data_IF_530942426263
#
_entry.id   IF_530942426263
#
_cell.length_a   1.000
_cell.length_b   1.000
_cell.length_c   1.000
_cell.angle_alpha   90.00
_cell.angle_beta   90.00
_cell.angle_gamma   90.00
#
_symmetry.space_group_name_H-M   'P 1'
#
loop_
_entity.id
_entity.type
_entity.pdbx_description
1 polymer ?
#
# COMPACT_ATOMS: atom_id res chain seq x y z
N UNK A 1 -12.01 -10.06 11.50
CA UNK A 1 -11.37 -8.46 11.44
C UNK A 1 -10.11 -8.46 11.45
N UNK A 2 -9.93 -9.57 12.05
CA UNK A 2 -8.09 -9.33 12.17
C UNK A 2 -7.09 -9.86 11.11
N UNK A 3 -8.15 -10.49 9.59
CA UNK A 3 -7.02 -10.97 9.00
C UNK A 3 -6.32 -9.36 8.14
N UNK A 4 -7.34 -8.23 8.35
CA UNK A 4 -7.17 -7.42 7.45
C UNK A 4 -5.87 -6.45 7.71
N UNK A 5 -5.60 -6.54 9.35
CA UNK A 5 -4.67 -6.12 10.16
C UNK A 5 -3.54 -6.42 10.01
N UNK A 6 -3.50 -7.72 9.41
CA UNK A 6 -1.94 -8.40 9.38
C UNK A 6 -1.45 -8.28 7.90
N UNK A 7 -2.37 -8.01 7.16
CA UNK A 7 -1.87 -7.27 5.79
C UNK A 7 -1.17 -6.23 5.59
N UNK A 8 -2.03 -5.35 6.68
CA UNK A 8 -1.25 -3.85 6.89
C UNK A 8 0.21 -3.63 7.77
N UNK A 9 0.40 -5.04 8.35
CA UNK A 9 1.71 -5.10 9.18
C UNK A 9 2.58 -5.66 8.10
N UNK A 10 2.28 -6.39 7.50
CA UNK A 10 2.98 -6.83 6.29
C UNK A 10 3.34 -6.15 5.31
N UNK A 11 2.71 -5.10 4.84
CA UNK A 11 3.20 -3.31 3.95
C UNK A 11 3.70 -2.45 4.87
N UNK A 12 4.07 -2.58 5.62
CA UNK A 12 5.06 -1.83 6.56
C UNK A 12 6.32 -1.94 6.65
N UNK A 13 6.87 -3.13 6.11
CA UNK A 13 8.03 -3.83 6.15
C UNK A 13 8.49 -3.31 4.72
N UNK A 14 7.85 -3.20 3.82
CA UNK A 14 8.15 -2.45 2.18
C UNK A 14 8.91 -1.39 2.60
N UNK A 15 8.82 0.28 2.82
CA UNK A 15 9.74 0.99 3.00
C UNK A 15 11.07 0.39 3.65
N UNK A 16 10.96 -1.08 4.81
CA UNK A 16 12.43 -1.37 4.76
C UNK A 16 13.66 -1.97 3.93
N UNK A 17 12.40 -2.38 3.17
CA UNK A 17 12.79 -3.12 1.92
C UNK A 17 13.68 -2.28 0.81
N UNK A 18 13.23 -1.24 0.75
CA UNK A 18 13.42 -0.29 -0.07
C UNK A 18 14.45 1.01 0.20
N UNK A 19 14.22 1.11 1.53
CA UNK A 19 15.25 2.56 1.85
C UNK A 19 16.08 1.86 3.01
N UNK A 20 15.96 0.62 3.79
CA UNK A 20 17.09 -0.07 4.65
C UNK A 20 16.39 0.65 6.27
N UNK A 21 17.21 0.04 7.22
CA UNK A 21 16.67 0.69 8.72
C UNK A 21 16.64 2.21 8.64
N UNK A 22 17.68 2.59 7.79
CA UNK A 22 17.94 4.33 7.83
C UNK A 22 16.21 5.09 7.28
N UNK A 23 15.85 4.82 6.25
CA UNK A 23 14.59 5.56 6.25
C UNK A 23 13.57 5.62 7.55
N UNK A 24 13.78 4.86 8.31
CA UNK A 24 13.31 5.42 9.83
C UNK A 24 14.12 6.59 10.64
N UNK A 25 14.95 6.46 10.39
CA UNK A 25 15.73 8.09 10.99
C UNK A 25 15.71 8.90 10.30
N UNK A 26 15.75 9.04 8.55
CA UNK A 26 15.57 10.09 7.53
C UNK A 26 14.49 9.49 7.15
N UNK A 27 12.96 9.61 7.22
CA UNK A 27 12.27 9.23 6.04
C UNK A 27 12.46 9.94 5.09
N UNK A 28 11.84 9.34 3.68
CA UNK A 28 11.65 9.96 2.70
C UNK A 28 9.87 9.88 2.57
N UNK A 29 9.41 10.62 1.99
CA UNK A 29 8.02 10.75 1.57
C UNK A 29 7.51 9.91 0.42
N UNK A 30 8.70 9.93 -0.77
CA UNK A 30 8.68 9.06 -2.13
C UNK A 30 9.14 7.81 -1.79
N UNK A 31 9.49 6.77 -0.54
CA UNK A 31 10.07 5.87 -0.44
C UNK A 31 8.39 5.15 0.37
N UNK A 32 7.81 5.94 1.08
CA UNK A 32 6.44 5.96 1.74
C UNK A 32 5.68 5.58 0.59
N UNK A 33 5.17 7.03 -0.80
CA UNK A 33 4.53 6.33 -1.64
C UNK A 33 4.39 5.42 -2.43
N UNK A 34 6.03 4.90 -2.64
CA UNK A 34 6.27 3.88 -3.50
C UNK A 34 6.03 2.20 -2.73
N UNK A 35 6.13 2.19 -1.39
CA UNK A 35 5.58 1.61 -0.81
C UNK A 35 4.17 0.94 -0.78
N UNK A 36 3.10 2.65 -0.77
CA UNK A 36 2.01 2.32 -1.20
C UNK A 36 1.76 1.70 -2.38
N UNK A 37 1.89 1.79 -3.37
CA UNK A 37 1.98 1.17 -4.68
C UNK A 37 2.45 0.23 -4.93
N UNK A 38 3.05 -0.20 -4.25
CA UNK A 38 3.75 -1.40 -4.35
C UNK A 38 2.53 -2.33 -3.64
N UNK A 39 1.96 -2.11 -2.26
CA UNK A 39 0.68 -2.58 -1.65
C UNK A 39 -0.16 -3.03 -2.75
N UNK A 40 -0.29 -2.32 -3.83
CA UNK A 40 -1.65 -2.53 -5.00
C UNK A 40 -1.11 -4.08 -5.87
N UNK A 41 -0.48 -5.14 -5.21
CA UNK A 41 -0.16 -5.93 -6.00
C UNK A 41 -0.71 -7.07 -5.40
N UNK A 42 -1.44 -7.07 -4.24
CA UNK A 42 -1.83 -7.58 -3.40
C UNK A 42 -3.61 -7.35 -3.80
N UNK A 43 -4.21 -6.24 -3.63
CA UNK A 43 -5.32 -6.27 -4.40
C UNK A 43 -5.41 -6.80 -5.99
N UNK A 44 -4.53 -5.72 -7.01
CA UNK A 44 -4.64 -6.02 -8.17
C UNK A 44 -4.81 -7.71 -8.75
N UNK A 45 -3.89 -8.21 -8.19
CA UNK A 45 -3.49 -9.43 -9.03
C UNK A 45 -3.96 -10.65 -7.85
N UNK A 46 -4.24 -10.67 -6.40
CA UNK A 46 -4.48 -11.98 -5.50
C UNK A 46 -6.31 -11.98 -5.49
N UNK A 47 -6.52 -10.24 -4.63
CA UNK A 47 -7.67 -9.87 -4.26
C UNK A 47 -8.80 -9.91 -5.00
N UNK A 48 -8.43 -9.23 -5.64
CA UNK A 48 -9.65 -8.79 -6.80
C UNK A 48 -9.72 -10.12 -8.58
N UNK A 49 -9.01 -10.46 -8.34
CA UNK A 49 -9.34 -12.41 -9.34
C UNK A 49 -9.60 -13.00 -8.40
N UNK A 50 -9.51 -13.09 -6.67
CA UNK A 50 -10.00 -14.29 -5.85
C UNK A 50 -11.40 -13.80 -5.53
N UNK A 51 -11.95 -12.66 -5.70
CA UNK A 51 -13.26 -12.40 -5.98
C UNK A 51 -14.37 -12.20 -7.00
N UNK A 52 -13.60 -12.65 -8.01
CA UNK A 52 -14.02 -12.76 -9.26
C UNK A 52 -14.01 -11.54 -9.95
N UNK A 53 -13.58 -10.05 -9.54
CA UNK A 53 -13.67 -9.50 -10.39
C UNK A 53 -12.56 -8.89 -11.46
N UNK A 54 -11.61 -10.59 -11.44
CA UNK A 54 -10.97 -9.88 -12.57
C UNK A 54 -9.21 -9.29 -11.77
N UNK A 55 -7.90 -9.47 -13.08
CA UNK A 55 -7.06 -8.38 -13.07
C UNK A 55 -7.28 -7.25 -12.89
N UNK A 56 -7.11 -6.28 -11.46
CA UNK A 56 -6.67 -5.15 -11.54
C UNK A 56 -8.50 -4.60 -11.46
N UNK A 57 -9.19 -5.53 -11.06
CA UNK A 57 -10.80 -5.39 -10.81
C UNK A 57 -11.47 -4.96 -12.37
N UNK A 58 -10.67 -5.37 -13.56
CA UNK A 58 -11.21 -5.36 -15.06
C UNK A 58 -12.26 -5.65 -15.40
N UNK A 59 -13.55 -6.86 -14.93
CA UNK A 59 -14.66 -7.14 -14.64
C UNK A 59 -15.65 -6.37 -13.83
N UNK A 60 -15.04 -5.35 -12.96
CA UNK A 60 -16.51 -4.60 -12.15
C UNK A 60 -16.67 -3.64 -13.30
N UNK A 61 -18.16 -3.09 -12.87
CA UNK A 61 -18.94 -2.74 -13.46
C UNK A 61 -18.22 -1.26 -14.35
N UNK A 62 -17.68 -0.47 -13.33
CA UNK A 62 -16.42 0.44 -13.71
C UNK A 62 -15.15 0.46 -13.14
N UNK A 63 -14.31 -0.31 -13.75
CA UNK A 63 -12.98 -0.69 -13.42
C UNK A 63 -11.80 0.31 -13.27
N UNK A 64 -12.06 1.61 -13.89
CA UNK A 64 -11.32 3.24 -13.96
C UNK A 64 -11.39 3.41 -12.42
N UNK A 65 -12.48 3.25 -11.71
CA UNK A 65 -13.22 4.02 -10.63
C UNK A 65 -12.58 2.94 -9.36
N UNK A 66 -12.66 1.55 -9.61
CA UNK A 66 -12.33 0.62 -8.72
C UNK A 66 -10.87 0.88 -8.06
N UNK A 67 -9.96 0.66 -9.43
CA UNK A 67 -8.48 1.09 -9.43
C UNK A 67 -7.99 2.26 -8.98
N UNK A 68 -8.78 3.53 -9.03
CA UNK A 68 -8.37 4.94 -8.58
C UNK A 68 -8.85 4.91 -7.05
N UNK A 69 -9.57 4.57 -6.58
CA UNK A 69 -10.40 4.00 -5.19
C UNK A 69 -9.18 3.36 -4.78
N UNK A 70 -8.47 2.25 -5.09
CA UNK A 70 -7.77 0.99 -4.86
C UNK A 70 -6.43 2.22 -4.57
N UNK A 71 -5.82 2.88 -5.37
CA UNK A 71 -5.04 3.65 -5.68
C UNK A 71 -4.24 4.49 -4.82
N UNK A 72 -5.67 5.25 -4.28
CA UNK A 72 -6.11 6.34 -3.29
C UNK A 72 -5.41 5.98 -2.13
N UNK A 73 -6.58 4.59 -1.64
CA UNK A 73 -6.08 4.27 -0.38
C UNK A 73 -4.98 4.00 -0.19
N UNK A 74 -4.20 2.98 -0.80
CA UNK A 74 -2.87 2.72 -1.01
C UNK A 74 -2.13 3.46 -1.10
N UNK A 75 -1.47 4.87 -1.61
CA UNK A 75 -1.11 6.11 -1.57
C UNK A 75 -1.17 7.16 0.42
N UNK A 76 -2.77 6.69 0.63
CA UNK A 76 -3.08 7.35 1.85
C UNK A 76 -2.34 6.43 2.92
N UNK A 77 -2.10 5.27 2.78
CA UNK A 77 -1.49 4.34 3.61
C UNK A 77 -0.22 4.47 3.74
N UNK A 78 0.32 4.73 2.28
CA UNK A 78 1.49 4.83 2.11
C UNK A 78 2.66 6.22 2.86
N UNK A 79 1.28 7.24 2.62
CA UNK A 79 1.73 8.79 2.98
C UNK A 79 1.32 8.33 4.88
N UNK A 80 0.85 7.65 5.07
CA UNK A 80 0.88 7.48 6.69
C UNK A 80 1.47 6.57 7.51
N UNK A 81 2.33 5.79 7.06
CA UNK A 81 3.68 5.11 7.21
C UNK A 81 4.83 6.07 7.26
N UNK A 82 5.33 7.40 6.06
CA UNK A 82 6.15 8.42 5.98
C UNK A 82 5.78 9.33 7.49
N UNK A 83 4.48 9.60 7.90
CA UNK A 83 3.95 10.41 8.84
C UNK A 83 4.42 9.67 10.09
N UNK A 84 3.85 8.80 10.18
CA UNK A 84 4.23 8.04 11.32
C UNK A 84 6.00 7.92 11.69
N UNK A 85 7.03 7.03 10.37
CA UNK A 85 8.12 7.53 10.45
C UNK A 85 9.18 8.68 10.62
N UNK A 86 8.37 9.95 10.39
CA UNK A 86 8.71 11.55 10.71
C UNK A 86 8.65 11.91 11.95
N UNK A 87 7.52 10.77 12.70
CA UNK A 87 6.85 11.69 13.92
C UNK A 87 7.89 10.96 14.92
N UNK A 88 8.87 9.81 14.28
CA UNK A 88 9.27 9.00 15.51
C UNK A 88 11.16 9.13 15.39
N UNK A 89 11.17 9.87 14.15
CA UNK A 89 12.69 10.57 14.12
C UNK A 89 13.07 11.67 14.29
N UNK A 90 11.50 12.16 14.97
CA UNK A 90 12.09 13.75 15.30
C UNK A 90 11.80 13.43 17.11
#
# INVERSE_FOLDING_TARGET
MGHALCHGIVFAFIPLGLGGADWFRQPDVAIGLLAGLLSLFAPFFIMQPALGFGIAAAKTPRPGRARLLSTLVHLIYGYGLYITAAMQAG
#
